data_IF_033404032185
#
_entry.id   IF_033404032185
#
_cell.length_a   1.000
_cell.length_b   1.000
_cell.length_c   1.000
_cell.angle_alpha   90.00
_cell.angle_beta   90.00
_cell.angle_gamma   90.00
#
_symmetry.space_group_name_H-M   'P 1'
#
loop_
_entity.id
_entity.type
_entity.pdbx_description
1 polymer ?
#
# COMPACT_ATOMS: atom_id res chain seq x y z
N UNK A 1 8.96 8.70 -7.46
CA UNK A 1 8.89 8.07 -6.24
C UNK A 1 8.96 9.08 -5.04
N UNK A 2 9.09 10.58 -4.61
CA UNK A 2 8.29 11.19 -3.72
C UNK A 2 6.95 11.02 -3.56
N UNK A 3 6.27 11.13 -4.29
CA UNK A 3 4.71 10.92 -4.99
C UNK A 3 4.07 9.71 -3.98
N UNK A 4 4.66 8.64 -4.31
CA UNK A 4 4.10 7.17 -3.60
C UNK A 4 4.54 7.04 -2.35
N UNK A 5 5.40 8.06 -1.94
CA UNK A 5 6.05 7.64 -0.51
C UNK A 5 5.00 8.87 0.16
N UNK A 6 4.94 9.94 -0.33
CA UNK A 6 4.07 11.22 0.38
C UNK A 6 2.51 10.49 0.69
N UNK A 7 1.89 10.05 -0.76
CA UNK A 7 0.64 9.37 -0.09
C UNK A 7 0.58 8.41 0.37
N UNK A 8 1.69 6.90 0.67
CA UNK A 8 1.72 5.82 1.52
C UNK A 8 1.51 6.41 3.03
N UNK A 9 2.86 7.91 2.88
CA UNK A 9 2.42 8.29 4.68
C UNK A 9 1.62 8.95 5.01
N UNK A 10 1.06 9.69 4.07
CA UNK A 10 -0.48 10.27 4.43
C UNK A 10 -1.73 9.62 4.69
N UNK A 11 -2.04 8.54 3.76
CA UNK A 11 -3.09 7.86 3.62
C UNK A 11 -3.24 6.28 4.21
N UNK A 12 -1.79 5.46 4.36
CA UNK A 12 -1.78 4.33 5.31
C UNK A 12 -0.83 4.44 6.21
N UNK A 13 -0.04 5.16 6.48
CA UNK A 13 1.08 4.95 7.89
C UNK A 13 0.20 4.84 9.45
N UNK A 14 -1.09 5.24 9.53
CA UNK A 14 -1.67 5.29 10.61
C UNK A 14 -1.86 3.80 11.11
N UNK A 15 -1.87 3.32 9.66
CA UNK A 15 -2.06 1.54 10.16
C UNK A 15 -0.91 0.94 10.07
N UNK A 16 -0.33 0.95 8.77
CA UNK A 16 1.14 0.55 8.54
C UNK A 16 2.21 0.94 8.69
N UNK A 17 3.41 0.63 8.78
CA UNK A 17 4.88 0.82 8.90
C UNK A 17 5.36 1.15 6.83
N UNK A 18 4.98 2.56 7.23
CA UNK A 18 4.91 2.61 5.54
C UNK A 18 6.24 3.46 4.88
N UNK A 19 6.84 2.90 5.91
CA UNK A 19 8.53 4.13 5.58
C UNK A 19 9.46 2.58 5.60
N UNK A 20 10.39 2.43 5.07
CA UNK A 20 12.02 1.59 4.82
C UNK A 20 12.19 1.04 6.25
N UNK A 21 11.97 2.09 6.90
CA UNK A 21 12.20 1.54 8.62
C UNK A 21 12.01 0.26 9.27
N UNK A 22 12.92 -0.48 9.72
CA UNK A 22 12.41 -1.39 10.61
C UNK A 22 11.73 -1.38 11.45
N UNK A 23 10.52 -0.48 11.92
CA UNK A 23 9.73 -0.67 12.43
C UNK A 23 8.45 -1.17 12.62
N UNK A 24 7.74 -1.79 13.36
CA UNK A 24 6.88 -2.29 13.39
C UNK A 24 5.65 -1.27 12.95
N UNK A 25 4.08 -2.35 12.48
CA UNK A 25 3.42 -1.42 12.32
C UNK A 25 2.44 -1.10 13.41
N UNK A 26 1.87 0.08 13.34
CA UNK A 26 1.21 0.88 14.28
C UNK A 26 -0.22 0.04 14.92
N UNK A 27 -0.66 -1.02 13.83
CA UNK A 27 -1.41 -1.40 13.75
C UNK A 27 -0.86 -3.19 13.67
N UNK A 28 -0.75 -4.15 14.82
CA UNK A 28 -0.46 -5.31 14.60
C UNK A 28 -1.33 -6.25 13.58
N UNK A 29 -2.31 -5.89 13.15
CA UNK A 29 -2.95 -6.97 12.09
C UNK A 29 -2.50 -6.43 10.90
N UNK A 30 -2.23 -5.14 10.44
CA UNK A 30 -1.31 -4.81 9.09
C UNK A 30 -0.04 -5.14 8.90
N UNK A 31 0.49 -5.69 8.10
CA UNK A 31 1.66 -5.78 7.24
C UNK A 31 2.39 -4.61 7.37
N UNK A 32 4.00 -4.64 7.62
CA UNK A 32 4.65 -3.51 7.45
C UNK A 32 4.84 -2.95 5.64
N UNK A 33 4.78 -2.12 4.78
CA UNK A 33 5.09 -2.64 3.49
C UNK A 33 5.69 -3.06 3.23
N UNK A 34 7.07 -3.17 3.67
CA UNK A 34 8.71 -3.85 3.39
C UNK A 34 8.09 -5.59 2.90
N UNK A 35 7.04 -6.17 3.50
CA UNK A 35 6.98 -7.49 3.83
C UNK A 35 5.41 -7.35 2.99
N UNK A 36 5.18 -6.40 2.19
CA UNK A 36 3.59 -6.57 1.76
C UNK A 36 4.61 -7.24 -0.11
N UNK A 37 3.58 -8.15 -0.58
CA UNK A 37 4.12 -8.79 -2.16
C UNK A 37 2.85 -8.18 -2.54
N UNK A 38 2.91 -7.61 -4.12
CA UNK A 38 1.97 -6.74 -4.52
C UNK A 38 1.20 -7.72 -5.17
N UNK A 39 1.56 -8.66 -5.82
CA UNK A 39 1.70 -10.09 -6.14
C UNK A 39 0.82 -11.01 -5.70
N UNK A 40 0.48 -10.72 -4.24
CA UNK A 40 -0.13 -12.15 -3.20
C UNK A 40 -1.77 -11.06 -3.37
N UNK A 41 -2.46 -10.09 -3.79
CA UNK A 41 -3.17 -9.05 -4.07
C UNK A 41 -4.01 -9.86 -4.98
N UNK A 42 -5.34 -10.16 -5.31
CA UNK A 42 -6.25 -10.53 -5.70
C UNK A 42 -6.12 -9.70 -7.38
N UNK A 43 -5.38 -10.73 -8.29
CA UNK A 43 -4.84 -10.12 -9.60
C UNK A 43 -6.71 -9.12 -10.13
N UNK A 44 -6.09 -7.87 -10.95
CA UNK A 44 -7.44 -7.24 -11.42
C UNK A 44 -5.84 -6.40 -12.62
N UNK A 45 -5.89 -6.94 -13.54
CA UNK A 45 -5.10 -5.97 -14.58
C UNK A 45 -3.45 -6.08 -13.99
N UNK A 46 -3.05 -4.79 -13.78
CA UNK A 46 -1.46 -4.56 -12.98
C UNK A 46 -2.02 -4.33 -11.37
N UNK A 47 -0.48 -4.40 -11.23
CA UNK A 47 -0.27 -4.39 -9.61
C UNK A 47 -0.96 -2.93 -8.94
N UNK A 48 -0.79 -2.01 -9.93
CA UNK A 48 -1.49 -1.09 -9.19
C UNK A 48 -3.40 -1.15 -9.01
N UNK A 49 -4.00 -1.47 -10.50
CA UNK A 49 -5.55 -1.41 -10.50
C UNK A 49 -5.68 -2.61 -9.64
N UNK A 50 -4.83 -3.88 -9.28
CA UNK A 50 -4.71 -4.57 -8.32
C UNK A 50 -5.55 -4.13 -6.68
N UNK A 51 -4.75 -2.86 -6.17
CA UNK A 51 -4.15 -2.40 -5.38
C UNK A 51 -5.66 -1.54 -4.97
N UNK A 52 -6.00 -0.68 -6.17
CA UNK A 52 -7.26 0.33 -6.01
C UNK A 52 -8.66 -0.32 -6.15
N UNK A 53 -8.60 -1.64 -6.49
CA UNK A 53 -9.65 -2.35 -6.69
C UNK A 53 -9.97 -3.09 -5.21
N UNK A 54 -9.16 -3.73 -4.68
CA UNK A 54 -8.77 -4.31 -3.17
C UNK A 54 -8.98 -3.31 -2.51
N UNK A 55 -8.01 -2.48 -2.22
CA UNK A 55 -8.33 -0.90 -1.20
C UNK A 55 -9.76 -0.51 -1.06
N UNK A 56 -10.69 -0.44 -2.36
CA UNK A 56 -11.44 -0.09 -2.44
C UNK A 56 -12.84 -1.04 -2.30
N UNK A 57 -12.39 -2.02 -1.90
CA UNK A 57 -13.33 -3.31 -2.07
C UNK A 57 -13.58 -3.85 -0.42
N UNK A 58 -11.92 -4.78 -0.19
CA UNK A 58 -12.02 -5.63 0.77
C UNK A 58 -10.46 -5.12 1.89
N UNK A 59 -10.06 -4.08 1.33
CA UNK A 59 -9.36 -3.40 2.65
C UNK A 59 -10.59 -3.28 3.79
N UNK A 60 -10.15 -3.05 5.12
CA UNK A 60 -10.75 -2.64 6.15
C UNK A 60 -11.10 -1.60 6.35
N UNK A 61 -10.84 -0.46 5.37
CA UNK A 61 -10.69 0.68 5.55
C UNK A 61 -11.95 1.30 4.96
N UNK A 62 -12.46 1.91 5.60
CA UNK A 62 -14.11 2.22 4.98
C UNK A 62 -14.39 3.81 4.77
N UNK A 63 -13.20 4.62 5.30
CA UNK A 63 -13.52 6.14 4.98
C UNK A 63 -12.27 6.86 4.27
N UNK A 64 -11.86 5.98 2.98
CA UNK A 64 -10.98 6.90 2.10
C UNK A 64 -11.21 5.94 0.67
N UNK A 65 -11.28 6.38 -0.26
CA UNK A 65 -10.90 5.94 -1.19
C UNK A 65 -9.71 6.20 -2.15
N UNK A 66 -9.13 5.24 -2.81
CA UNK A 66 -8.23 5.75 -3.12
C UNK A 66 -7.93 5.42 -4.76
N UNK A 67 -7.59 6.34 -5.38
CA UNK A 67 -7.52 7.19 -6.56
C UNK A 67 -6.61 6.06 -7.66
N UNK A 68 -7.07 5.75 -9.32
CA UNK A 68 -5.90 5.40 -9.92
C UNK A 68 -4.50 5.32 -9.68
N UNK A 69 -4.65 7.08 -9.83
CA UNK A 69 -3.14 7.74 -10.01
C UNK A 69 -2.52 7.61 -8.70
N UNK A 70 -3.05 7.81 -7.40
CA UNK A 70 -3.02 7.37 -6.21
C UNK A 70 -2.06 5.80 -6.32
N UNK A 71 -3.10 4.79 -6.57
CA UNK A 71 -2.42 3.67 -6.85
C UNK A 71 -1.51 3.45 -7.26
N UNK A 72 -1.12 3.52 -8.46
CA UNK A 72 -0.04 3.70 -9.17
C UNK A 72 1.51 3.90 -8.59
N UNK A 73 1.32 5.10 -7.84
CA UNK A 73 2.22 6.25 -7.18
C UNK A 73 2.43 4.86 -5.89
N UNK A 74 1.52 4.63 -5.31
CA UNK A 74 2.19 3.69 -3.76
C UNK A 74 2.28 2.07 -4.40
N UNK A 75 1.77 1.81 -5.16
CA UNK A 75 1.85 0.17 -5.56
C UNK A 75 3.44 0.12 -6.64
N UNK A 76 3.80 1.46 -6.77
CA UNK A 76 5.07 1.72 -7.20
C UNK A 76 6.47 1.93 -6.08
N UNK A 77 5.92 3.09 -5.02
CA UNK A 77 6.65 2.77 -4.12
C UNK A 77 6.71 1.51 -2.94
N UNK A 78 5.91 0.82 -2.48
CA UNK A 78 5.35 -0.65 -2.46
C UNK A 78 6.65 -1.49 -2.66
N UNK A 79 6.53 -1.45 -3.98
CA UNK A 79 7.66 -2.55 -4.97
C UNK A 79 9.02 -2.09 -5.01
N UNK A 80 9.32 -1.03 -4.20
CA UNK A 80 11.22 -0.45 -4.07
C UNK A 80 11.23 -0.66 -2.27
N UNK A 81 10.18 -0.72 -1.56
CA UNK A 81 10.32 -1.49 -0.28
C UNK A 81 10.15 -2.74 0.37
N UNK A 82 9.53 -3.94 -1.04
CA UNK A 82 9.43 -4.98 -0.76
C UNK A 82 10.67 -5.79 -1.03
N UNK A 83 11.38 -6.34 -0.47
CA UNK A 83 12.63 -7.20 -0.24
C UNK A 83 12.11 -8.41 -1.30
N UNK A 84 12.64 -8.43 -2.31
CA UNK A 84 12.45 -9.54 -3.22
C UNK A 84 12.63 -10.76 -2.70
#
# INVERSE_FOLDING_TARGET
MQRGTAYALAMCSSCHAAGADEAPSPNPAAKPFRSIKLADLPKAGSDSESLVKWFNTAHPNTSRILKDTQGEDIAAYIATLAKQ
#
